data_IF_221815061120
#
_entry.id   IF_221815061120
#
_cell.length_a   1.000
_cell.length_b   1.000
_cell.length_c   1.000
_cell.angle_alpha   90.00
_cell.angle_beta   90.00
_cell.angle_gamma   90.00
#
_symmetry.space_group_name_H-M   'P 1'
#
loop_
_entity.id
_entity.type
_entity.pdbx_description
1 polymer ?
#
# COMPACT_ATOMS: atom_id res chain seq x y z
N UNK A 1 7.70 2.21 -7.31
CA UNK A 1 6.24 3.46 -7.10
C UNK A 1 5.50 3.04 -6.41
N UNK A 2 4.62 2.06 -6.31
CA UNK A 2 3.15 1.91 -5.25
C UNK A 2 3.87 2.42 -4.21
N UNK A 3 5.19 1.54 -2.98
CA UNK A 3 5.67 1.97 -1.54
C UNK A 3 6.05 3.32 -1.73
N UNK A 4 6.29 4.07 -2.83
CA UNK A 4 6.25 5.67 -2.62
C UNK A 4 5.24 6.49 -1.77
N UNK A 5 5.55 6.95 -0.75
CA UNK A 5 4.86 7.76 0.66
C UNK A 5 3.58 8.65 -0.38
N UNK A 6 4.30 9.24 -1.46
CA UNK A 6 3.74 10.28 -2.32
C UNK A 6 2.08 9.84 -2.79
N UNK A 7 1.87 8.46 -3.18
CA UNK A 7 0.96 7.89 -3.81
C UNK A 7 0.01 7.52 -2.41
N UNK A 8 0.39 7.40 -1.56
CA UNK A 8 -0.91 7.04 -0.12
C UNK A 8 -2.11 8.40 -0.52
N UNK A 9 -3.14 7.60 -0.29
CA UNK A 9 -4.39 8.45 -0.37
C UNK A 9 -4.19 8.65 1.02
N UNK A 10 -3.58 8.73 1.88
CA UNK A 10 -3.52 8.75 3.34
C UNK A 10 -2.86 9.45 4.78
N UNK A 11 -2.76 10.80 5.06
CA UNK A 11 -1.95 11.73 5.61
C UNK A 11 -1.39 10.70 7.26
N UNK A 12 -0.54 9.85 6.78
CA UNK A 12 -0.13 8.69 7.81
C UNK A 12 1.27 9.03 8.10
N UNK A 13 2.09 9.39 9.28
CA UNK A 13 3.50 8.94 9.42
C UNK A 13 4.23 7.13 9.12
N UNK A 14 3.90 6.88 7.79
CA UNK A 14 4.55 5.67 7.76
C UNK A 14 5.51 4.85 8.13
N UNK A 15 6.73 6.00 8.58
CA UNK A 15 7.61 5.55 8.82
C UNK A 15 7.70 5.33 10.07
N UNK A 16 7.00 5.12 10.82
CA UNK A 16 6.78 4.81 12.22
C UNK A 16 6.00 3.49 12.36
N UNK A 17 5.55 3.00 11.47
CA UNK A 17 4.85 1.72 11.88
C UNK A 17 5.39 0.57 10.84
N UNK A 18 4.71 -0.56 10.91
CA UNK A 18 4.49 -1.31 10.10
C UNK A 18 3.69 -1.94 9.10
N UNK A 19 4.02 -2.85 8.44
CA UNK A 19 3.09 -3.63 6.99
C UNK A 19 2.54 -4.57 7.56
N UNK A 20 1.41 -5.05 8.01
CA UNK A 20 1.02 -5.96 8.40
C UNK A 20 1.01 -7.11 7.06
N UNK A 21 -0.07 -6.34 6.05
CA UNK A 21 -0.17 -7.09 4.35
C UNK A 21 -0.23 -5.87 3.62
N UNK A 22 0.78 -6.44 2.38
CA UNK A 22 0.12 -5.73 1.44
C UNK A 22 -0.20 -6.70 -0.18
N UNK A 23 -1.39 -5.75 -0.67
CA UNK A 23 -1.85 -6.62 -2.50
C UNK A 23 -1.48 -5.66 -3.36
N UNK A 24 -1.08 -5.60 -3.85
CA UNK A 24 -0.82 -5.17 -5.08
C UNK A 24 -1.32 -5.41 -6.48
N UNK A 25 -2.37 -5.29 -6.72
CA UNK A 25 -2.99 -4.91 -8.08
C UNK A 25 -2.84 -4.37 -9.00
N UNK A 26 -2.51 -4.94 -10.20
CA UNK A 26 -1.72 -4.12 -11.32
C UNK A 26 -2.65 -5.10 -12.18
N UNK A 27 -3.11 -3.74 -13.64
CA UNK A 27 -3.51 -3.84 -14.46
C UNK A 27 -2.90 -3.54 -15.83
N UNK A 28 -2.88 -4.27 -16.76
CA UNK A 28 -2.00 -3.99 -18.34
C UNK A 28 -1.39 -5.37 -18.42
N UNK A 29 -0.42 -4.51 -20.10
CA UNK A 29 0.20 -5.91 -20.28
C UNK A 29 1.45 -6.16 -19.18
N UNK A 30 1.58 -6.76 -18.66
CA UNK A 30 2.47 -7.03 -17.97
C UNK A 30 3.23 -8.81 -17.41
N UNK A 31 4.69 -8.76 -18.07
CA UNK A 31 5.14 -9.95 -18.03
C UNK A 31 5.31 -10.35 -16.65
N UNK A 32 4.48 -11.53 -16.02
CA UNK A 32 4.79 -12.56 -14.79
C UNK A 32 5.87 -12.43 -14.46
N UNK A 33 6.79 -12.26 -15.22
CA UNK A 33 8.21 -12.45 -14.15
C UNK A 33 9.30 -11.43 -14.21
N UNK A 34 8.71 -10.04 -15.16
CA UNK A 34 9.75 -8.92 -14.61
C UNK A 34 8.62 -8.85 -13.23
N UNK A 35 7.11 -9.05 -12.56
CA UNK A 35 6.29 -8.99 -11.36
C UNK A 35 6.89 -9.92 -10.66
N UNK A 36 7.72 -10.87 -10.78
CA UNK A 36 8.52 -11.83 -9.45
C UNK A 36 9.21 -11.29 -8.60
N UNK A 37 10.47 -10.81 -9.83
CA UNK A 37 11.74 -9.87 -9.75
C UNK A 37 11.71 -8.70 -9.09
N UNK A 38 10.66 -8.07 -9.34
CA UNK A 38 10.05 -6.32 -8.96
C UNK A 38 10.06 -6.99 -7.12
N UNK A 39 9.28 -7.95 -6.85
CA UNK A 39 9.34 -8.16 -5.78
C UNK A 39 10.07 -8.68 -5.09
N UNK A 40 10.93 -9.73 -5.35
CA UNK A 40 12.43 -10.29 -4.74
C UNK A 40 13.09 -8.77 -4.30
N UNK A 41 13.35 -7.97 -5.11
CA UNK A 41 13.97 -7.10 -5.13
C UNK A 41 13.19 -6.06 -3.91
N UNK A 42 11.83 -5.95 -3.52
CA UNK A 42 11.52 -5.15 -2.69
C UNK A 42 11.95 -6.12 -0.96
N UNK A 43 11.88 -6.96 -1.17
CA UNK A 43 12.18 -8.23 -0.17
C UNK A 43 13.86 -7.97 0.54
N UNK A 44 14.39 -8.04 -0.62
CA UNK A 44 16.60 -7.81 -0.32
C UNK A 44 16.38 -6.44 0.13
N UNK A 45 15.90 -5.55 -0.70
CA UNK A 45 16.22 -4.06 -0.09
C UNK A 45 15.50 -3.59 0.99
N UNK A 46 14.65 -4.58 1.99
CA UNK A 46 13.81 -4.17 2.94
C UNK A 46 13.29 -2.51 2.60
N UNK A 47 12.53 -2.50 1.56
CA UNK A 47 11.80 -1.12 1.50
C UNK A 47 11.01 -0.92 2.22
N UNK A 48 9.59 -1.83 2.45
CA UNK A 48 9.11 -1.88 3.56
C UNK A 48 9.07 -2.89 4.73
N UNK A 49 9.21 -2.17 5.79
CA UNK A 49 9.01 -2.48 7.67
C UNK A 49 8.02 -3.24 7.51
N UNK A 50 7.57 -4.46 7.83
CA UNK A 50 7.00 -5.49 8.00
C UNK A 50 6.76 -5.56 9.40
N UNK A 51 5.92 -6.54 10.03
CA UNK A 51 5.28 -7.17 11.46
C UNK A 51 6.87 -8.37 11.34
N UNK A 52 7.06 -8.19 12.91
CA UNK A 52 8.64 -8.83 13.19
C UNK A 52 8.30 -10.57 13.64
N UNK A 53 6.64 -10.76 14.24
CA UNK A 53 6.36 -11.53 14.16
C UNK A 53 5.52 -12.96 13.38
N UNK A 54 5.55 -12.37 12.02
CA UNK A 54 5.03 -13.00 11.11
C UNK A 54 5.82 -12.56 9.46
N UNK A 55 5.53 -13.47 8.56
CA UNK A 55 6.44 -13.17 7.50
C UNK A 55 5.61 -11.67 6.80
N UNK A 56 6.19 -11.58 6.32
CA UNK A 56 6.52 -10.84 5.33
C UNK A 56 4.97 -10.64 3.88
N UNK A 57 3.77 -10.25 4.17
CA UNK A 57 2.76 -10.51 2.95
C UNK A 57 2.67 -9.85 2.55
N UNK A 58 3.41 -9.68 0.70
CA UNK A 58 3.25 -9.26 -0.32
C UNK A 58 2.58 -10.08 -1.48
N UNK A 59 1.60 -10.08 -1.37
CA UNK A 59 0.46 -10.61 -2.59
C UNK A 59 0.37 -9.75 -3.94
N UNK A 60 0.45 -10.16 -4.99
CA UNK A 60 0.42 -9.73 -6.37
C UNK A 60 -0.83 -10.61 -7.24
N UNK A 61 -2.02 -9.48 -7.82
CA UNK A 61 -2.94 -9.68 -8.44
C UNK A 61 -2.52 -9.39 -9.78
N UNK A 62 -2.49 -10.07 -10.64
CA UNK A 62 -2.12 -9.58 -12.63
C UNK A 62 -4.18 -9.61 -13.19
N UNK A 63 -4.29 -8.14 -13.47
CA UNK A 63 -5.34 -8.18 -13.76
C UNK A 63 -5.94 -7.88 -15.33
N UNK A 64 -6.78 -8.03 -15.97
CA UNK A 64 -7.15 -7.67 -17.66
C UNK A 64 -7.83 -6.81 -17.39
N UNK A 65 -7.21 -5.49 -18.33
CA UNK A 65 -8.46 -4.27 -18.07
C UNK A 65 -9.37 -4.16 -19.10
N UNK A 66 -10.39 -3.53 -18.96
CA UNK A 66 -11.91 -3.72 -18.93
C UNK A 66 -11.37 -3.20 -20.69
N UNK A 67 -11.73 -3.69 -21.79
CA UNK A 67 -12.10 -3.40 -23.20
C UNK A 67 -12.74 -1.75 -23.32
N UNK A 68 -13.61 -1.78 -22.36
CA UNK A 68 -14.99 -0.92 -22.69
C UNK A 68 -14.46 0.60 -22.08
N UNK A 69 -13.10 0.81 -21.16
CA UNK A 69 -12.81 2.11 -20.91
C UNK A 69 -12.15 2.84 -21.74
N UNK A 70 -11.75 4.13 -22.00
CA UNK A 70 -10.87 4.86 -22.57
C UNK A 70 -9.78 4.59 -21.21
N UNK A 71 -8.02 4.29 -22.31
CA UNK A 71 -6.85 3.97 -21.63
C UNK A 71 -5.79 5.24 -21.65
N UNK A 72 -5.47 5.71 -20.69
CA UNK A 72 -4.19 7.06 -21.13
C UNK A 72 -2.62 5.89 -20.67
N UNK A 73 -3.14 5.41 -19.66
CA UNK A 73 -1.73 4.62 -19.21
C UNK A 73 -1.64 3.28 -19.91
N UNK A 74 0.03 2.57 -19.92
CA UNK A 74 -0.12 1.23 -20.42
C UNK A 74 0.25 0.18 -19.54
N UNK A 75 0.37 1.11 -18.26
CA UNK A 75 0.58 -0.54 -17.01
C UNK A 75 -0.24 0.81 -16.01
N UNK A 76 -1.03 0.16 -14.93
CA UNK A 76 -1.66 0.64 -13.65
C UNK A 76 -1.60 -0.01 -12.60
N UNK A 77 -1.23 0.47 -11.60
CA UNK A 77 -1.18 -0.64 -10.11
C UNK A 77 -2.19 0.21 -8.96
N UNK A 78 -2.79 -0.26 -8.14
CA UNK A 78 -3.25 0.01 -7.15
C UNK A 78 -2.96 -1.09 -5.91
N UNK A 79 -2.62 -0.44 -4.96
CA UNK A 79 -2.03 -0.92 -3.88
C UNK A 79 -2.81 -0.73 -2.44
N UNK A 80 -3.34 -1.77 -2.01
CA UNK A 80 -4.06 -2.24 -0.74
C UNK A 80 -3.04 -2.36 0.23
N UNK A 81 -3.02 -1.60 1.09
CA UNK A 81 -2.39 -1.81 2.34
C UNK A 81 -2.56 -1.70 3.76
N UNK A 82 -2.53 -2.64 4.65
CA UNK A 82 -2.81 -2.58 5.91
C UNK A 82 -1.52 -2.57 6.98
N UNK A 83 -1.50 -1.37 7.14
CA UNK A 83 -0.36 -0.81 8.39
C UNK A 83 -0.84 -0.08 8.89
N UNK A 84 0.66 -0.59 10.20
CA UNK A 84 -0.37 0.17 11.75
C UNK A 84 -0.46 1.51 11.57
N UNK A 85 0.44 2.57 11.14
CA UNK A 85 0.53 3.85 11.82
C UNK A 85 -1.42 4.41 11.34
N UNK A 86 -2.54 3.86 10.44
CA UNK A 86 -3.73 4.12 10.60
C UNK A 86 -3.65 4.51 12.36
N UNK A 87 -3.46 3.87 12.82
CA UNK A 87 -3.66 4.60 14.65
C UNK A 87 -3.43 5.83 14.47
N UNK A 88 -3.27 6.70 14.30
CA UNK A 88 -2.14 8.19 14.22
C UNK A 88 -4.14 8.60 13.77
N UNK A 89 -4.12 8.42 12.75
CA UNK A 89 -5.51 9.60 12.42
C UNK A 89 -6.66 8.89 13.22
N UNK A 90 -6.77 7.73 13.85
CA UNK A 90 -7.84 7.69 14.65
C UNK A 90 -7.74 8.68 16.05
N UNK A 91 -6.36 8.62 16.61
CA UNK A 91 -6.08 9.08 17.94
C UNK A 91 -6.26 10.59 17.73
N UNK A 92 -5.77 11.43 16.42
CA UNK A 92 -6.06 12.60 15.82
C UNK A 92 -8.11 12.99 15.74
N UNK A 93 -8.82 12.18 15.24
CA UNK A 93 -10.05 12.39 15.40
C UNK A 93 -10.66 11.99 16.77
N UNK A 94 -10.41 11.34 17.89
CA UNK A 94 -10.63 11.20 18.87
C UNK A 94 -10.49 12.44 20.08
N UNK A 95 -8.85 12.91 19.72
CA UNK A 95 -8.56 14.46 20.11
C UNK A 95 -9.27 15.17 20.04
N UNK A 96 -9.08 15.55 18.71
CA UNK A 96 -10.33 16.54 18.23
C UNK A 96 -11.95 15.85 18.91
N UNK A 97 -12.73 15.19 18.72
CA UNK A 97 -14.11 14.74 19.34
C UNK A 97 -13.81 15.69 20.75
N UNK A 98 -13.08 14.48 21.43
CA UNK A 98 -13.09 14.83 22.88
C UNK A 98 -12.52 16.86 23.33
N UNK A 99 -12.24 17.28 23.13
CA UNK A 99 -12.33 19.00 22.72
C UNK A 99 -13.01 19.30 22.31
N UNK A 100 -13.84 18.65 21.56
CA UNK A 100 -15.77 19.60 20.98
C UNK A 100 -16.66 18.92 22.14
N UNK A 101 -16.70 17.82 22.94
CA UNK A 101 -17.47 17.52 23.74
C UNK A 101 -16.80 18.17 24.93
N UNK A 102 -16.06 18.35 25.77
CA UNK A 102 -15.52 18.83 26.90
C UNK A 102 -16.14 20.49 26.81
N UNK A 103 -16.31 21.23 25.38
CA UNK A 103 -17.07 22.31 25.48
C UNK A 103 -18.42 22.26 25.69
#
# INVERSE_FOLDING_TARGET
>A
RLLQPQNLMVSVPVKKGCYMSILNVIQGEVDPSQVHKSLQRIRERKLANFIGWGPASIQVALARRSPYLPQSNRVSGLMLANHTSIYTLFARALNQYDKLRKR
#
